data_IF_691105663318
#
_entry.id   IF_691105663318
#
_cell.length_a   1.000
_cell.length_b   1.000
_cell.length_c   1.000
_cell.angle_alpha   90.00
_cell.angle_beta   90.00
_cell.angle_gamma   90.00
#
_symmetry.space_group_name_H-M   'P 1'
#
loop_
_entity.id
_entity.type
_entity.pdbx_description
1 polymer ?
#
# COMPACT_ATOMS: atom_id res chain seq x y z
N UNK A 1 27.68 30.67 -15.66
CA UNK A 1 27.08 29.46 -16.69
C UNK A 1 25.98 28.88 -16.12
N UNK A 2 24.48 29.92 -16.92
CA UNK A 2 23.22 29.24 -16.59
C UNK A 2 23.35 28.89 -17.82
N UNK A 3 22.62 27.58 -17.92
CA UNK A 3 21.77 26.97 -19.06
C UNK A 3 20.50 26.59 -18.61
N UNK A 4 19.48 27.01 -19.13
CA UNK A 4 18.28 26.78 -19.08
C UNK A 4 17.51 25.62 -19.65
N UNK A 5 16.66 25.77 -18.92
CA UNK A 5 15.37 24.03 -18.86
C UNK A 5 14.90 25.02 -20.61
N UNK A 6 14.36 23.73 -21.30
CA UNK A 6 13.77 23.65 -22.83
C UNK A 6 11.72 24.25 -22.34
N UNK A 7 11.23 25.10 -23.54
CA UNK A 7 10.51 25.74 -23.54
C UNK A 7 8.86 25.10 -23.62
N UNK A 8 7.96 24.80 -22.62
CA UNK A 8 6.74 24.40 -22.98
C UNK A 8 5.66 25.23 -23.85
N UNK A 9 5.28 24.34 -24.53
CA UNK A 9 4.40 24.78 -25.24
C UNK A 9 3.00 25.52 -24.98
N UNK A 10 2.66 26.60 -25.07
CA UNK A 10 1.67 27.54 -24.86
C UNK A 10 0.38 26.95 -25.71
N UNK A 11 -0.70 26.62 -25.73
CA UNK A 11 -1.70 26.03 -26.56
C UNK A 11 -3.00 26.74 -25.94
N UNK A 12 -3.15 27.26 -26.91
CA UNK A 12 -4.34 28.67 -26.64
C UNK A 12 -6.09 27.88 -25.79
N UNK A 13 -6.41 28.36 -25.17
CA UNK A 13 -7.79 27.67 -24.78
C UNK A 13 -9.20 27.82 -25.77
N UNK A 14 -9.19 26.24 -25.89
CA UNK A 14 -10.70 26.46 -26.33
C UNK A 14 -11.71 25.71 -25.25
N UNK A 15 -12.90 26.20 -24.65
CA UNK A 15 -13.84 25.91 -24.16
C UNK A 15 -14.20 24.58 -24.54
N UNK A 16 -14.26 23.69 -24.04
CA UNK A 16 -15.39 22.74 -24.53
C UNK A 16 -15.60 22.22 -22.85
N UNK A 17 -16.76 22.53 -22.26
CA UNK A 17 -17.21 21.35 -21.25
C UNK A 17 -17.29 20.25 -21.32
N UNK A 18 -16.61 18.75 -20.75
CA UNK A 18 -17.08 17.83 -20.16
C UNK A 18 -16.91 17.50 -19.00
N UNK A 19 -18.15 16.96 -18.19
CA UNK A 19 -18.58 16.28 -17.09
C UNK A 19 -17.48 15.04 -16.81
N UNK A 20 -17.85 14.36 -15.71
CA UNK A 20 -17.71 13.22 -15.33
C UNK A 20 -15.94 12.72 -14.70
N UNK A 21 -15.44 13.00 -13.82
CA UNK A 21 -15.33 11.82 -12.46
C UNK A 21 -14.43 12.04 -11.49
N UNK A 22 -14.50 11.43 -10.49
CA UNK A 22 -14.24 11.93 -9.11
C UNK A 22 -12.79 11.06 -9.21
N UNK A 23 -11.46 11.72 -8.88
CA UNK A 23 -10.61 11.67 -8.13
C UNK A 23 -10.62 10.60 -6.82
N UNK A 24 -10.99 9.46 -6.89
CA UNK A 24 -10.82 8.48 -5.74
C UNK A 24 -9.27 8.83 -6.07
N UNK A 25 -8.36 8.91 -4.97
CA UNK A 25 -7.31 7.94 -5.00
C UNK A 25 -6.98 6.61 -4.70
N UNK A 26 -7.85 6.08 -5.91
CA UNK A 26 -6.96 4.51 -6.51
C UNK A 26 -5.32 4.42 -6.26
N UNK A 27 -4.71 3.94 -5.55
CA UNK A 27 -3.72 3.71 -5.83
C UNK A 27 -3.47 2.21 -6.98
N UNK A 28 -3.55 3.42 -7.67
CA UNK A 28 -3.67 2.63 -9.46
C UNK A 28 -2.12 1.87 -9.60
N UNK A 29 -2.10 0.42 -9.42
CA UNK A 29 -1.26 -0.36 -10.08
C UNK A 29 -0.92 0.23 -11.29
N UNK A 30 0.53 1.30 -11.50
CA UNK A 30 0.71 1.28 -12.61
C UNK A 30 0.42 0.91 -13.71
N UNK A 31 -0.45 -0.35 -14.02
CA UNK A 31 -0.98 -1.06 -14.95
C UNK A 31 -1.93 -0.38 -15.46
N UNK A 32 -2.06 -0.20 -16.42
CA UNK A 32 -3.43 0.33 -17.49
C UNK A 32 -4.13 -0.67 -18.06
N UNK A 33 -3.39 -2.08 -18.47
CA UNK A 33 -3.53 -3.11 -19.36
C UNK A 33 -3.40 -2.71 -20.94
N UNK A 34 -2.44 -1.65 -20.98
CA UNK A 34 -2.34 -1.06 -22.42
C UNK A 34 -0.87 -0.78 -22.53
N UNK A 35 -0.40 -1.13 -23.25
CA UNK A 35 0.98 -0.79 -23.62
C UNK A 35 1.63 0.97 -24.30
N UNK A 36 2.83 1.45 -24.40
CA UNK A 36 2.75 2.43 -25.15
C UNK A 36 2.81 1.94 -26.86
N UNK A 37 2.69 2.85 -27.68
CA UNK A 37 2.86 2.60 -29.09
C UNK A 37 4.83 2.15 -29.26
N UNK A 38 5.29 2.44 -28.75
CA UNK A 38 6.41 2.55 -28.58
C UNK A 38 7.09 1.23 -28.06
N UNK A 39 6.34 0.73 -27.50
CA UNK A 39 6.27 -0.93 -26.64
C UNK A 39 7.47 -1.41 -26.96
N UNK A 40 7.12 -1.97 -28.69
CA UNK A 40 7.42 -3.62 -29.56
C UNK A 40 8.90 -3.19 -29.93
N UNK A 41 9.09 -1.54 -30.09
CA UNK A 41 10.72 -1.09 -30.22
C UNK A 41 11.43 -1.04 -28.74
N UNK A 42 10.87 -0.96 -27.94
CA UNK A 42 11.45 -1.49 -26.43
C UNK A 42 11.89 -2.63 -26.07
N UNK A 43 11.07 -3.21 -26.12
CA UNK A 43 11.39 -4.50 -25.88
C UNK A 43 12.44 -5.18 -26.57
N UNK A 44 12.50 -5.21 -27.70
CA UNK A 44 13.37 -5.68 -28.70
C UNK A 44 15.03 -5.04 -28.19
N UNK A 45 15.08 -3.77 -27.57
CA UNK A 45 16.29 -2.78 -26.88
C UNK A 45 16.18 -3.90 -25.82
N UNK A 46 15.66 -4.53 -25.16
CA UNK A 46 16.01 -4.65 -23.45
C UNK A 46 15.18 -4.38 -22.68
N UNK A 47 14.11 -3.44 -22.84
CA UNK A 47 13.32 -2.78 -22.02
C UNK A 47 12.81 -3.46 -20.52
N UNK A 48 12.24 -4.21 -20.75
CA UNK A 48 11.90 -5.40 -19.71
C UNK A 48 13.02 -5.26 -19.02
N UNK A 49 13.99 -5.77 -19.19
CA UNK A 49 15.06 -5.99 -18.24
C UNK A 49 16.09 -5.27 -18.12
N UNK A 50 16.07 -3.76 -18.25
CA UNK A 50 16.67 -2.53 -18.02
C UNK A 50 16.57 -1.75 -16.79
N UNK A 51 17.30 -1.80 -15.46
CA UNK A 51 17.30 -1.73 -14.80
C UNK A 51 17.74 0.32 -14.41
N UNK A 52 18.06 0.59 -15.22
CA UNK A 52 18.16 2.00 -15.83
C UNK A 52 16.81 3.06 -15.79
N UNK A 53 15.94 2.14 -15.85
CA UNK A 53 14.43 2.38 -15.38
C UNK A 53 13.95 1.52 -14.80
N UNK A 54 12.82 2.27 -13.72
CA UNK A 54 12.52 1.91 -12.73
C UNK A 54 11.49 0.79 -12.94
N UNK A 55 10.87 -0.32 -12.31
CA UNK A 55 9.99 -0.81 -12.20
C UNK A 55 8.66 -0.63 -12.69
N UNK A 56 8.03 0.79 -12.15
CA UNK A 56 7.29 1.65 -12.26
C UNK A 56 6.99 2.17 -13.77
N UNK A 57 7.98 2.72 -14.36
CA UNK A 57 8.26 3.09 -15.92
C UNK A 57 8.01 1.88 -16.79
N UNK A 58 8.66 0.60 -16.20
CA UNK A 58 8.56 -0.17 -17.03
C UNK A 58 7.30 -0.62 -17.11
N UNK A 59 6.63 -0.83 -16.01
CA UNK A 59 4.79 -1.04 -15.73
C UNK A 59 4.01 -0.03 -16.72
N UNK A 60 4.39 1.24 -16.58
CA UNK A 60 3.44 2.27 -17.01
C UNK A 60 3.40 2.17 -19.09
N UNK A 61 5.14 1.87 -19.43
CA UNK A 61 5.11 1.98 -20.65
C UNK A 61 4.87 0.61 -21.63
N UNK A 62 5.27 -0.53 -21.04
CA UNK A 62 5.59 -2.21 -21.22
C UNK A 62 5.22 -3.14 -20.24
N UNK A 63 3.80 -2.62 -19.61
CA UNK A 63 3.48 -3.75 -18.56
C UNK A 63 3.39 -4.71 -19.20
N UNK A 64 2.36 -4.75 -20.03
CA UNK A 64 1.59 -6.16 -20.94
C UNK A 64 2.76 -6.85 -21.81
N UNK A 65 3.71 -6.13 -22.19
CA UNK A 65 4.61 -7.22 -23.31
C UNK A 65 6.05 -7.11 -22.58
N UNK A 66 6.16 -6.62 -21.29
CA UNK A 66 7.15 -7.14 -20.36
C UNK A 66 6.47 -8.15 -19.26
N UNK A 67 5.34 -8.60 -19.84
CA UNK A 67 4.72 -9.89 -18.07
C UNK A 67 4.33 -9.18 -17.30
N UNK A 68 4.69 -7.73 -16.67
CA UNK A 68 4.62 -7.24 -15.74
C UNK A 68 2.95 -6.94 -15.11
N UNK A 69 2.26 -6.79 -16.05
CA UNK A 69 1.10 -6.30 -15.86
C UNK A 69 0.51 -7.27 -16.86
N UNK A 70 -0.97 -7.64 -16.29
CA UNK A 70 -2.52 -8.32 -17.35
C UNK A 70 -2.99 -7.46 -18.23
N UNK A 71 -3.45 -7.98 -18.83
CA UNK A 71 -4.40 -6.66 -20.11
C UNK A 71 -5.49 -6.65 -19.29
N UNK A 72 -6.20 -6.66 -18.43
CA UNK A 72 -7.18 -6.14 -17.55
C UNK A 72 -7.22 -5.25 -16.52
N UNK A 73 -5.31 -5.13 -16.55
CA UNK A 73 -4.80 -3.70 -15.36
C UNK A 73 -4.64 -4.18 -13.90
N UNK A 74 -4.72 -5.33 -13.90
CA UNK A 74 -3.78 -6.20 -12.77
C UNK A 74 -2.56 -6.94 -13.37
N UNK A 75 -1.39 -6.63 -12.09
CA UNK A 75 -0.14 -6.60 -12.04
C UNK A 75 -0.06 -8.71 -11.84
N UNK A 76 1.14 -8.65 -12.50
CA UNK A 76 1.64 -10.55 -11.81
C UNK A 76 2.67 -10.18 -11.01
N UNK A 77 3.28 -11.68 -10.80
CA UNK A 77 4.16 -11.38 -9.77
C UNK A 77 5.53 -11.40 -10.29
N UNK A 78 5.69 -11.20 -11.59
CA UNK A 78 6.99 -10.83 -12.42
C UNK A 78 6.64 -9.36 -12.23
N UNK A 79 5.44 -8.50 -12.36
CA UNK A 79 5.79 -6.89 -11.84
C UNK A 79 6.22 -6.71 -10.72
N UNK A 80 6.69 -7.45 -9.79
CA UNK A 80 7.13 -7.02 -8.45
C UNK A 80 5.94 -7.11 -7.93
N UNK A 81 6.57 -6.60 -6.32
CA UNK A 81 5.33 -6.04 -5.80
C UNK A 81 5.44 -4.64 -5.83
N UNK A 82 3.72 -4.44 -5.91
CA UNK A 82 3.23 -2.69 -5.67
C UNK A 82 4.50 -2.20 -4.53
N UNK A 83 5.38 -2.57 -4.07
CA UNK A 83 6.43 -1.54 -3.48
C UNK A 83 6.69 -0.58 -3.89
N UNK A 84 6.05 0.41 -4.36
CA UNK A 84 6.15 1.69 -4.45
C UNK A 84 7.61 1.79 -3.97
N UNK A 85 8.83 1.93 -3.97
CA UNK A 85 9.73 2.54 -3.57
C UNK A 85 10.29 3.28 -3.02
N UNK A 86 9.29 3.54 -1.72
CA UNK A 86 9.09 4.05 -0.72
C UNK A 86 10.94 4.88 0.24
N UNK A 87 11.42 5.91 -1.00
CA UNK A 87 12.43 6.59 -0.40
C UNK A 87 11.89 7.90 0.00
N UNK A 88 12.73 8.73 0.96
CA UNK A 88 12.98 9.92 1.49
C UNK A 88 13.15 10.90 0.17
N UNK A 89 12.08 11.89 -0.49
CA UNK A 89 12.18 12.49 -1.54
C UNK A 89 12.68 14.09 -0.74
N UNK A 90 12.97 14.29 -0.06
CA UNK A 90 13.30 15.49 1.23
C UNK A 90 14.20 15.20 1.74
N UNK A 91 15.40 15.82 1.83
CA UNK A 91 17.12 15.23 2.86
C UNK A 91 16.54 16.19 4.37
N UNK A 92 15.28 16.83 4.22
CA UNK A 92 14.96 17.11 5.95
C UNK A 92 13.97 15.90 6.03
N UNK A 93 13.52 15.35 5.62
CA UNK A 93 12.51 14.10 6.44
C UNK A 93 12.84 13.64 7.96
N UNK A 94 14.34 13.07 8.58
CA UNK A 94 14.76 12.92 9.53
C UNK A 94 14.11 14.17 10.56
N UNK A 95 14.44 15.52 10.51
CA UNK A 95 14.40 16.25 10.66
C UNK A 95 13.02 16.76 11.31
N UNK A 96 12.12 17.05 10.24
CA UNK A 96 10.31 17.03 9.94
C UNK A 96 9.51 15.57 10.91
N UNK A 97 10.28 14.82 11.07
CA UNK A 97 9.60 13.66 11.35
C UNK A 97 10.12 13.55 12.96
N UNK A 98 11.11 14.25 13.40
CA UNK A 98 11.54 14.41 14.94
C UNK A 98 10.62 15.67 15.40
N UNK A 99 10.03 16.52 14.76
CA UNK A 99 9.01 17.56 15.08
C UNK A 99 7.58 16.97 14.54
N UNK A 100 7.53 15.98 14.17
CA UNK A 100 6.14 15.51 14.16
C UNK A 100 5.18 15.60 13.24
N UNK A 101 6.17 15.79 11.46
CA UNK A 101 5.58 15.63 10.66
C UNK A 101 4.78 14.53 10.00
N UNK A 102 5.54 13.52 10.74
CA UNK A 102 4.75 11.95 9.93
C UNK A 102 3.48 11.63 11.14
N UNK A 103 3.32 11.96 12.14
CA UNK A 103 2.25 12.01 12.91
C UNK A 103 0.98 13.10 12.82
N UNK A 104 1.72 14.27 12.60
CA UNK A 104 0.39 15.17 12.66
C UNK A 104 -0.58 15.15 11.31
N UNK A 105 -1.81 15.19 12.12
CA UNK A 105 -3.24 14.91 11.24
C UNK A 105 -3.54 15.86 10.35
N UNK A 106 -3.11 17.18 10.06
CA UNK A 106 -3.29 18.28 9.15
C UNK A 106 -2.37 17.87 8.14
N UNK A 107 -1.46 16.96 8.02
CA UNK A 107 -0.81 16.64 6.86
C UNK A 107 -1.65 15.17 6.26
N UNK A 108 -1.14 15.38 4.67
CA UNK A 108 -2.39 13.95 4.51
C UNK A 108 -1.47 12.87 4.29
N UNK A 109 -1.73 11.75 4.35
CA UNK A 109 -0.86 10.27 3.98
C UNK A 109 -0.06 10.78 2.94
N UNK A 110 -0.89 11.25 1.55
CA UNK A 110 -0.42 11.54 0.60
C UNK A 110 1.18 12.42 0.33
N UNK A 111 0.74 13.30 1.24
CA UNK A 111 1.76 14.50 1.82
C UNK A 111 2.85 13.37 2.19
N UNK A 112 2.52 13.14 3.23
CA UNK A 112 3.71 12.45 4.29
C UNK A 112 4.45 11.38 2.94
N UNK A 113 3.80 10.73 2.41
CA UNK A 113 4.30 9.77 1.26
C UNK A 113 5.57 10.18 0.60
N UNK A 114 4.73 11.51 -0.09
CA UNK A 114 5.10 11.88 -0.99
C UNK A 114 6.74 12.53 -1.20
N UNK A 115 7.06 13.17 0.31
CA UNK A 115 8.24 13.58 0.91
C UNK A 115 9.11 12.91 1.64
N UNK A 116 8.40 12.27 2.47
CA UNK A 116 9.42 11.29 3.19
C UNK A 116 8.74 10.11 3.57
N UNK A 117 8.55 9.11 2.60
CA UNK A 117 7.79 7.98 2.61
C UNK A 117 8.66 6.98 3.16
N UNK A 118 9.84 6.45 3.37
CA UNK A 118 10.90 5.89 4.05
C UNK A 118 10.52 6.39 5.46
N UNK A 119 10.88 7.52 6.27
CA UNK A 119 10.85 7.71 7.33
C UNK A 119 9.62 8.02 8.17
N UNK A 120 8.59 8.38 7.62
CA UNK A 120 6.80 8.17 7.60
C UNK A 120 6.69 7.06 7.83
N UNK A 121 7.04 5.90 6.82
CA UNK A 121 6.58 4.73 7.23
C UNK A 121 7.49 4.09 8.15
N UNK A 122 8.16 4.29 8.75
CA UNK A 122 9.39 3.62 9.82
C UNK A 122 8.92 4.52 11.26
N UNK A 123 8.69 5.86 10.93
CA UNK A 123 7.69 6.23 12.38
C UNK A 123 6.83 6.05 12.37
N UNK A 124 5.42 5.42 11.87
CA UNK A 124 4.16 4.65 11.46
C UNK A 124 4.50 3.06 12.12
N UNK A 125 5.54 2.63 11.64
CA UNK A 125 6.45 1.45 12.58
C UNK A 125 6.27 1.11 13.79
N UNK A 126 6.20 2.62 14.70
CA UNK A 126 6.89 2.81 16.13
C UNK A 126 5.56 3.91 16.87
N UNK A 127 4.68 4.43 16.23
CA UNK A 127 3.53 4.83 16.94
C UNK A 127 2.38 4.41 17.18
N UNK A 128 2.10 4.27 18.00
CA UNK A 128 0.80 3.65 18.58
C UNK A 128 -0.41 4.43 17.57
N UNK A 129 -1.05 3.09 16.86
CA UNK A 129 -2.33 3.80 16.10
C UNK A 129 -3.77 4.25 17.75
N UNK A 130 -4.47 5.38 16.61
CA UNK A 130 -6.01 5.32 17.42
C UNK A 130 -6.79 4.34 17.01
N UNK A 131 -7.42 4.12 17.86
CA UNK A 131 -8.04 2.62 17.70
C UNK A 131 -8.77 2.67 19.30
N UNK A 132 -10.50 2.16 18.88
CA UNK A 132 -11.23 2.01 20.12
C UNK A 132 -11.18 0.22 20.31
N UNK A 133 -11.31 -0.39 19.13
CA UNK A 133 -10.26 -1.69 19.84
C UNK A 133 -9.44 -2.47 19.33
N UNK A 134 -8.99 -2.70 18.19
CA UNK A 134 -7.80 -3.28 17.22
C UNK A 134 -7.33 -2.57 16.26
N UNK A 135 -6.14 -2.78 15.66
CA UNK A 135 -5.79 -2.50 14.39
C UNK A 135 -5.08 -3.34 13.12
N UNK A 136 -5.56 -4.17 12.23
CA UNK A 136 -4.60 -5.21 11.68
C UNK A 136 -3.64 -3.84 10.53
N UNK A 137 -2.30 -4.62 10.15
CA UNK A 137 -1.28 -4.16 9.46
C UNK A 137 -1.30 -4.99 8.47
N UNK A 138 -1.16 -4.08 7.04
CA UNK A 138 -0.76 -5.01 5.72
C UNK A 138 1.12 -3.97 5.91
N UNK A 139 1.97 -4.57 5.71
CA UNK A 139 3.56 -4.07 5.96
C UNK A 139 3.53 -2.79 7.22
N UNK A 140 4.02 -1.45 6.56
CA UNK A 140 3.31 -0.18 7.64
C UNK A 140 2.34 0.14 7.55
N UNK A 141 1.72 -0.03 7.04
CA UNK A 141 -0.10 0.78 6.34
C UNK A 141 -1.09 -0.14 7.28
N UNK A 142 -2.36 0.58 7.89
CA UNK A 142 -3.02 -0.12 8.38
C UNK A 142 -4.18 -0.70 7.12
N UNK A 143 -4.51 -1.79 7.37
CA UNK A 143 -5.18 -2.47 6.79
C UNK A 143 -6.76 -2.21 7.70
N UNK A 144 -6.85 -2.60 8.60
CA UNK A 144 -8.55 -2.60 9.34
C UNK A 144 -7.80 -1.89 10.87
N UNK A 145 -8.52 -0.66 10.81
CA UNK A 145 -9.18 -0.21 12.27
C UNK A 145 -10.46 -0.25 13.09
N UNK A 146 -10.85 -0.90 13.73
CA UNK A 146 -11.70 -1.18 14.40
C UNK A 146 -12.54 -0.83 15.52
N UNK A 147 -13.96 -0.89 15.71
CA UNK A 147 -13.92 -1.12 16.78
C UNK A 147 -14.32 -2.64 17.45
N UNK A 148 -15.24 -2.22 18.42
CA UNK A 148 -16.02 -4.02 18.77
C UNK A 148 -16.79 -4.32 17.85
N UNK A 149 -16.65 -5.39 17.91
CA UNK A 149 -17.70 -5.91 17.00
C UNK A 149 -18.63 -7.37 17.21
N UNK A 150 -19.58 -7.44 17.09
CA UNK A 150 -20.54 -8.76 17.34
C UNK A 150 -20.67 -9.42 16.91
N UNK A 151 -20.10 -10.05 15.68
CA UNK A 151 -19.72 -11.10 14.49
C UNK A 151 -18.48 -10.63 13.88
N UNK A 152 -18.00 -12.00 13.39
CA UNK A 152 -16.77 -11.82 12.35
C UNK A 152 -16.62 -11.35 11.23
N UNK A 153 -15.81 -10.69 10.89
CA UNK A 153 -15.66 -9.57 9.36
C UNK A 153 -14.49 -10.30 9.08
N UNK A 154 -14.64 -9.97 7.77
CA UNK A 154 -14.05 -10.49 6.22
C UNK A 154 -13.09 -9.07 6.08
N UNK A 155 -11.45 -9.97 6.17
CA UNK A 155 -10.65 -9.27 5.65
C UNK A 155 -10.45 -9.38 4.08
N UNK A 156 -10.71 -8.04 3.21
CA UNK A 156 -11.20 -8.43 1.82
C UNK A 156 -9.60 -7.95 0.76
N UNK A 157 -8.94 -7.97 1.12
CA UNK A 157 -7.30 -7.35 0.65
C UNK A 157 -6.18 -7.63 0.84
N UNK A 158 -5.62 -8.95 1.72
CA UNK A 158 -4.21 -8.78 2.89
C UNK A 158 -3.44 -9.59 1.83
N UNK A 159 -2.36 -9.30 1.59
CA UNK A 159 -0.72 -9.74 1.12
C UNK A 159 0.06 -8.83 1.92
N UNK A 160 1.36 -9.69 2.57
CA UNK A 160 0.71 -10.47 3.88
C UNK A 160 0.47 -9.74 5.04
N UNK A 161 -0.27 -9.81 6.09
CA UNK A 161 -0.38 -9.15 7.64
C UNK A 161 0.84 -9.36 8.13
N UNK A 162 1.05 -8.17 8.82
CA UNK A 162 2.41 -8.63 9.44
C UNK A 162 2.41 -7.88 10.91
N UNK A 163 1.53 -7.37 11.25
CA UNK A 163 1.52 -7.25 12.96
C UNK A 163 -0.49 -6.57 13.40
N UNK A 164 -0.32 -7.07 14.33
CA UNK A 164 -1.58 -6.06 15.12
C UNK A 164 -1.57 -5.31 16.32
N UNK A 165 -1.81 -4.35 16.53
CA UNK A 165 -2.46 -3.93 17.95
C UNK A 165 -3.56 -3.55 18.51
N UNK A 166 -3.61 -4.36 19.36
CA UNK A 166 -4.81 -4.61 20.59
C UNK A 166 -4.98 -3.40 21.84
N UNK A 167 -5.86 -2.54 21.66
CA UNK A 167 -6.25 -1.64 22.55
C UNK A 167 -5.85 -2.42 24.20
N UNK A 168 -5.77 -2.01 25.04
CA UNK A 168 -5.44 -2.89 26.34
C UNK A 168 -6.83 -2.89 26.92
N UNK A 169 -7.36 -4.24 27.88
CA UNK A 169 -8.75 -4.49 27.92
C UNK A 169 -8.97 -5.34 26.66
N UNK A 170 -8.91 -5.32 25.50
CA UNK A 170 -9.96 -5.49 24.22
C UNK A 170 -8.94 -6.99 23.63
N UNK A 171 -9.65 -8.12 23.29
CA UNK A 171 -9.03 -8.93 22.66
C UNK A 171 -9.31 -9.21 20.95
N UNK A 172 -8.75 -9.28 20.35
CA UNK A 172 -8.29 -9.24 19.05
C UNK A 172 -8.55 -11.38 18.48
N UNK A 173 -9.41 -12.05 17.59
CA UNK A 173 -9.45 -13.23 17.38
C UNK A 173 -9.77 -12.77 15.66
N UNK A 174 -8.04 -13.61 15.31
CA UNK A 174 -8.44 -13.81 13.77
C UNK A 174 -8.44 -15.55 13.13
N UNK A 175 -9.15 -16.03 12.35
CA UNK A 175 -9.26 -17.04 11.77
C UNK A 175 -9.04 -17.12 10.54
N UNK A 176 -8.27 -18.32 10.08
CA UNK A 176 -8.58 -19.33 8.80
C UNK A 176 -9.39 -20.37 8.18
N UNK A 177 -9.96 -19.51 6.95
CA UNK A 177 -10.47 -20.54 5.74
C UNK A 177 -10.48 -21.82 5.54
N UNK A 178 -10.86 -23.07 5.48
CA UNK A 178 -11.97 -22.79 5.59
C UNK A 178 -12.91 -22.61 7.73
N UNK A 179 -13.34 -22.00 7.95
CA UNK A 179 -13.53 -21.13 8.90
C UNK A 179 -14.52 -22.91 10.17
N UNK A 180 -14.06 -22.78 11.23
CA UNK A 180 -13.44 -21.91 12.08
C UNK A 180 -12.18 -22.36 13.01
N UNK A 181 -11.41 -22.41 11.95
CA UNK A 181 -9.85 -22.27 12.67
C UNK A 181 -9.06 -21.40 12.97
N UNK A 182 -8.91 -21.24 14.49
CA UNK A 182 -8.18 -20.61 14.77
C UNK A 182 -6.50 -20.00 14.08
N UNK A 183 -5.88 -18.73 13.66
CA UNK A 183 -4.85 -18.08 13.10
C UNK A 183 -3.70 -18.76 14.15
N UNK A 184 -2.75 -19.31 14.07
CA UNK A 184 -1.76 -18.81 14.87
C UNK A 184 -1.38 -17.67 15.86
N UNK A 185 -1.36 -18.07 16.58
CA UNK A 185 -1.09 -16.65 17.61
C UNK A 185 -2.35 -15.87 18.27
N UNK A 186 -3.30 -16.70 17.47
CA UNK A 186 -4.58 -15.64 18.23
C UNK A 186 -5.54 -16.37 19.66
N UNK A 187 -6.18 -16.12 20.27
CA UNK A 187 -6.00 -14.24 20.60
C UNK A 187 -5.42 -13.78 20.68
N UNK A 188 -5.24 -12.17 20.31
CA UNK A 188 -4.17 -11.04 20.53
C UNK A 188 -5.18 -10.68 21.58
N UNK A 189 -4.29 -10.92 23.02
CA UNK A 189 -4.85 -9.80 24.18
C UNK A 189 -3.99 -7.97 24.60
N UNK A 190 -4.87 -7.20 24.13
CA UNK A 190 -4.62 -5.85 24.71
C UNK A 190 -3.69 -5.58 25.24
N UNK A 191 -2.61 -4.87 25.43
CA UNK A 191 -1.57 -4.60 26.02
C UNK A 191 -1.17 -2.62 25.56
N UNK A 192 -1.83 -2.50 24.23
CA UNK A 192 -1.40 -1.16 23.99
C UNK A 192 0.22 -1.14 23.03
N UNK A 193 0.18 -2.01 22.96
CA UNK A 193 1.78 -3.06 22.22
C UNK A 193 1.56 -3.51 20.50
N UNK A 194 2.44 -2.85 19.64
CA UNK A 194 2.17 -4.27 18.57
C UNK A 194 2.82 -5.63 18.48
N UNK A 195 2.04 -6.03 17.91
CA UNK A 195 2.53 -7.68 17.78
C UNK A 195 2.86 -8.30 16.26
N UNK A 196 3.76 -8.45 16.10
CA UNK A 196 4.17 -9.40 15.11
C UNK A 196 3.58 -10.64 14.78
N UNK A 197 2.92 -10.52 13.74
CA UNK A 197 1.95 -11.57 12.89
C UNK A 197 2.89 -13.00 12.69
N UNK A 198 2.90 -13.87 13.19
CA UNK A 198 3.68 -15.41 12.81
C UNK A 198 2.87 -16.45 11.94
N UNK A 199 3.25 -17.20 11.59
CA UNK A 199 2.68 -18.29 11.17
C UNK A 199 1.46 -17.83 10.00
N UNK A 200 0.29 -19.14 10.12
CA UNK A 200 -1.22 -18.83 9.46
C UNK A 200 -1.43 -17.04 9.47
N UNK A 201 -1.24 -16.54 10.95
CA UNK A 201 -1.94 -14.56 10.30
C UNK A 201 -0.79 -14.54 9.84
N UNK A 202 0.01 -14.53 9.44
CA UNK A 202 0.91 -14.02 8.77
C UNK A 202 0.81 -14.06 6.90
N UNK A 203 0.12 -15.24 6.56
CA UNK A 203 -0.18 -15.56 5.48
C UNK A 203 -0.71 -14.47 4.37
N UNK A 204 -0.26 -14.53 3.30
CA UNK A 204 -0.67 -13.83 2.06
C UNK A 204 -1.79 -14.15 1.24
N UNK A 205 -3.30 -13.57 1.63
CA UNK A 205 -4.82 -14.13 0.45
C UNK A 205 -3.63 -14.02 -0.55
N UNK A 206 -4.19 -15.47 -1.94
CA UNK A 206 -4.03 -15.15 -2.82
C UNK A 206 -3.49 -17.01 -3.11
N UNK A 207 -2.72 -18.03 -2.20
CA UNK A 207 -2.57 -19.15 -2.22
C UNK A 207 -4.22 -19.72 -2.05
N UNK A 208 -4.67 -20.05 -3.30
CA UNK A 208 -6.37 -20.22 -3.74
C UNK A 208 -7.19 -20.97 -2.63
N UNK A 209 -7.25 -20.62 -1.02
CA UNK A 209 -8.32 -20.64 -0.10
C UNK A 209 -8.40 -19.90 1.50
N UNK A 210 -7.38 -19.24 1.74
CA UNK A 210 -7.08 -18.58 2.77
C UNK A 210 -8.09 -16.89 2.65
N UNK A 211 -8.97 -16.76 3.24
CA UNK A 211 -9.88 -15.52 3.58
C UNK A 211 -9.73 -15.39 4.83
N UNK A 212 -8.94 -14.50 5.72
CA UNK A 212 -8.94 -13.87 6.78
C UNK A 212 -10.43 -13.42 7.30
N UNK A 213 -11.38 -14.13 8.33
CA UNK A 213 -11.88 -13.32 9.54
C UNK A 213 -11.31 -12.82 10.59
N UNK A 214 -12.22 -11.96 11.31
CA UNK A 214 -11.81 -11.87 12.34
C UNK A 214 -12.44 -11.14 13.39
N UNK A 215 -12.56 -11.41 14.63
CA UNK A 215 -13.74 -10.50 15.80
C UNK A 215 -12.43 -9.37 16.84
N UNK A 216 -13.39 -8.67 17.46
CA UNK A 216 -12.68 -7.69 18.40
C UNK A 216 -13.67 -7.41 19.03
N UNK A 217 -12.95 -8.45 20.66
CA UNK A 217 -14.11 -7.36 21.75
C UNK A 217 -13.54 -7.30 22.70
N UNK A 218 -13.98 -6.20 23.81
CA UNK A 218 -13.55 -5.16 24.56
C UNK A 218 -14.30 -5.46 26.03
N UNK A 219 -14.13 -5.82 27.25
CA UNK A 219 -15.29 -5.76 28.06
C UNK A 219 -15.92 -5.13 28.41
#
# INVERSE_FOLDING_TARGET
SLHSPPPIPTMQFVLTTALISALVPAVVSQCTGADSSSCVSWVKNGYCTNTASSMDQRKLYCGVACGFCNKDGTQTAAGGSTTVICLDNNANCASWAATGFCTNPTYSDAMKKQYCCKTCTDAAATTPPTTTCGVIYMGSSILVNTPPTTAQQTITNASPLTRVFVKTGCSLKMYTDPAPTHATGSPFTGADAFVTLTGTAASTLGSASTFFTYECTCP
#
